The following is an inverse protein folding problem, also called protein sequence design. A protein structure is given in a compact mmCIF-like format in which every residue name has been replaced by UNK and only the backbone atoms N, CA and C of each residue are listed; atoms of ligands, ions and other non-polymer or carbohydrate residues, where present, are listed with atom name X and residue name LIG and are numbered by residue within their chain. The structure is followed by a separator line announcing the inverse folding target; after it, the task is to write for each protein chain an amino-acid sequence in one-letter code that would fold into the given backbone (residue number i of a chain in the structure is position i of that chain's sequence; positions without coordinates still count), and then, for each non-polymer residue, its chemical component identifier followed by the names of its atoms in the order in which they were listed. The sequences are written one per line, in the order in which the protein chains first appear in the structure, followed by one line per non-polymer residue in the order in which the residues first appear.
data_IF_085829992055
#
_entry.id   IF_085829992055
#
_cell.length_a   1.000
_cell.length_b   1.000
_cell.length_c   1.000
_cell.angle_alpha   90.00
_cell.angle_beta   90.00
_cell.angle_gamma   90.00
#
_symmetry.space_group_name_H-M   'P 1'
#
loop_
_entity.id
_entity.type
_entity.pdbx_description
1 polymer ?
#
# COMPACT_ATOMS: atom_id res chain seq x y z
N UNK A 1 3.36 21.16 -17.05
CA UNK A 1 4.15 20.83 -15.70
C UNK A 1 3.94 22.58 -15.05
N UNK A 2 3.66 22.59 -13.47
CA UNK A 2 3.95 24.12 -13.12
C UNK A 2 5.22 24.31 -11.94
N UNK A 3 5.80 24.66 -12.50
CA UNK A 3 7.38 24.62 -11.64
C UNK A 3 7.16 24.91 -10.35
N UNK A 4 6.16 25.75 -9.55
CA UNK A 4 6.55 25.64 -8.17
C UNK A 4 5.70 24.43 -7.45
N UNK A 5 5.23 23.73 -7.91
CA UNK A 5 4.49 22.79 -7.21
C UNK A 5 5.08 21.96 -6.65
N UNK A 6 6.39 21.31 -6.93
CA UNK A 6 7.15 20.62 -6.26
C UNK A 6 8.09 21.29 -4.99
N UNK A 7 7.90 22.22 -4.82
CA UNK A 7 8.74 23.24 -4.10
C UNK A 7 7.82 23.08 -2.73
N UNK A 8 6.67 23.90 -3.04
CA UNK A 8 5.51 23.71 -1.98
C UNK A 8 5.26 22.08 -1.35
N UNK A 9 5.70 21.44 -2.46
CA UNK A 9 4.70 19.72 -1.68
C UNK A 9 6.45 19.21 -0.83
N UNK A 10 7.73 19.73 -1.07
CA UNK A 10 8.75 19.22 -0.68
C UNK A 10 9.30 19.84 0.61
N UNK A 11 8.48 20.92 0.87
CA UNK A 11 8.80 21.92 2.21
C UNK A 11 7.64 21.34 3.17
N UNK A 12 6.05 20.56 2.70
CA UNK A 12 5.39 20.45 3.35
C UNK A 12 5.93 18.90 3.95
N UNK A 13 6.69 17.83 3.29
CA UNK A 13 7.21 16.62 3.40
C UNK A 13 8.39 16.97 4.40
N UNK A 14 9.04 17.87 4.15
CA UNK A 14 10.27 18.29 5.11
C UNK A 14 9.79 18.53 6.46
N UNK A 15 8.38 19.04 6.72
CA UNK A 15 7.86 19.31 8.11
C UNK A 15 7.38 18.07 8.51
N UNK A 16 7.12 17.31 7.34
CA UNK A 16 6.57 16.19 8.13
C UNK A 16 7.70 14.86 8.48
N UNK A 17 8.80 14.82 7.77
CA UNK A 17 9.98 14.60 8.26
C UNK A 17 10.56 14.62 9.32
N UNK A 18 10.69 15.87 10.22
CA UNK A 18 10.61 16.39 11.46
C UNK A 18 9.64 15.71 12.58
N UNK A 19 9.16 15.23 12.49
CA UNK A 19 7.79 14.50 13.15
C UNK A 19 8.22 12.60 12.67
N UNK A 20 8.40 12.26 11.38
CA UNK A 20 8.63 11.46 10.95
C UNK A 20 9.11 10.90 10.07
N UNK A 21 10.64 10.12 10.49
CA UNK A 21 11.75 10.20 9.23
C UNK A 21 11.24 9.72 7.91
N UNK A 22 10.17 8.83 7.98
CA UNK A 22 10.14 7.70 7.33
C UNK A 22 9.17 8.99 5.73
N UNK A 23 8.90 10.31 5.97
CA UNK A 23 7.80 10.76 5.44
C UNK A 23 8.62 10.91 4.03
N UNK A 24 10.54 11.25 4.06
CA UNK A 24 10.72 11.28 3.10
C UNK A 24 10.74 10.58 1.49
N UNK A 25 9.69 9.29 1.95
CA UNK A 25 9.07 8.21 0.58
C UNK A 25 8.66 9.26 0.01
N UNK A 26 7.79 9.95 0.38
CA UNK A 26 6.90 10.82 -0.66
C UNK A 26 7.55 11.57 -1.54
N UNK A 27 8.49 12.05 -1.42
CA UNK A 27 9.27 12.84 -2.28
C UNK A 27 9.77 11.92 -3.64
N UNK A 28 9.80 10.86 -2.93
CA UNK A 28 10.61 9.91 -4.37
C UNK A 28 8.50 9.79 -4.90
N UNK A 29 7.91 9.35 -4.54
CA UNK A 29 6.54 8.75 -5.10
C UNK A 29 5.80 9.70 -5.45
N UNK A 30 6.50 11.34 -5.47
CA UNK A 30 5.77 12.66 -5.89
C UNK A 30 6.49 12.03 -7.65
N UNK A 31 7.47 11.85 -7.94
CA UNK A 31 7.78 12.16 -9.57
C UNK A 31 7.16 10.78 -10.08
N UNK A 32 6.85 9.57 -9.32
CA UNK A 32 6.26 8.39 -9.78
C UNK A 32 5.04 8.78 -10.19
N UNK A 33 4.07 9.07 -9.22
CA UNK A 33 2.69 9.54 -9.33
C UNK A 33 2.14 10.48 -10.40
N UNK A 34 2.89 11.36 -10.55
CA UNK A 34 2.22 12.05 -12.00
C UNK A 34 2.66 11.56 -13.02
N UNK A 35 2.85 10.73 -13.77
CA UNK A 35 3.02 10.32 -14.86
C UNK A 35 1.42 10.36 -15.44
N UNK A 36 1.23 10.31 -16.64
CA UNK A 36 -0.22 9.61 -17.19
C UNK A 36 -0.74 8.74 -17.05
N UNK A 37 -1.38 7.67 -16.49
CA UNK A 37 -2.41 6.96 -16.29
C UNK A 37 -2.13 5.51 -17.53
N UNK A 38 -2.14 4.75 -16.84
CA UNK A 38 -2.22 3.05 -17.87
C UNK A 38 -1.23 3.67 -19.11
N UNK A 39 -0.07 4.00 -18.66
CA UNK A 39 1.35 3.88 -19.11
C UNK A 39 1.86 2.50 -19.36
N UNK A 40 3.15 2.72 -19.94
CA UNK A 40 4.02 1.15 -20.04
C UNK A 40 4.41 1.74 -18.61
N UNK A 41 5.21 2.52 -17.98
CA UNK A 41 5.46 2.86 -16.88
C UNK A 41 4.87 2.24 -15.21
N UNK A 42 3.46 2.17 -15.31
CA UNK A 42 2.56 1.78 -14.65
C UNK A 42 2.61 0.02 -14.64
N UNK A 43 2.59 -0.28 -15.75
CA UNK A 43 2.84 -2.18 -15.97
C UNK A 43 3.65 -2.19 -15.24
N UNK A 44 5.07 -1.78 -16.02
CA UNK A 44 6.23 -2.00 -15.53
C UNK A 44 6.94 -1.92 -13.83
N UNK A 45 5.79 -0.77 -13.30
CA UNK A 45 5.87 -1.02 -11.70
C UNK A 45 5.62 -2.65 -11.37
N UNK A 46 4.11 -2.85 -11.64
CA UNK A 46 3.46 -3.69 -11.36
C UNK A 46 4.24 -5.40 -11.84
N UNK A 47 4.99 -5.04 -12.82
CA UNK A 47 5.60 -6.69 -13.00
C UNK A 47 6.88 -6.28 -12.79
N UNK A 48 7.62 -5.22 -12.39
CA UNK A 48 8.92 -5.46 -11.19
C UNK A 48 8.82 -5.42 -9.75
N UNK A 49 7.06 -5.28 -9.18
CA UNK A 49 6.80 -5.87 -7.85
C UNK A 49 7.00 -7.30 -8.18
N UNK A 50 5.85 -8.12 -9.04
CA UNK A 50 5.80 -9.39 -8.69
C UNK A 50 7.74 -10.22 -9.45
N UNK A 51 8.19 -9.65 -9.90
CA UNK A 51 9.79 -10.13 -10.31
C UNK A 51 10.65 -10.20 -8.92
N UNK A 52 10.75 -8.99 -8.48
CA UNK A 52 11.18 -8.88 -7.06
C UNK A 52 10.69 -9.92 -5.92
N UNK A 53 9.13 -9.80 -5.68
CA UNK A 53 8.75 -11.08 -4.80
C UNK A 53 8.97 -12.09 -5.03
N UNK A 54 9.32 -12.72 -6.48
CA UNK A 54 9.12 -14.27 -6.73
C UNK A 54 11.61 -14.19 -6.56
N UNK A 55 12.12 -13.26 -6.93
CA UNK A 55 13.43 -13.22 -6.87
C UNK A 55 13.94 -12.69 -5.93
N UNK A 56 13.03 -12.81 -4.35
CA UNK A 56 13.36 -12.05 -3.08
C UNK A 56 14.41 -12.29 -2.60
N UNK A 57 14.78 -13.63 -2.08
CA UNK A 57 16.02 -14.33 -1.60
C UNK A 57 16.78 -13.94 -2.04
N UNK A 58 17.41 -13.49 -3.27
CA UNK A 58 18.37 -13.60 -4.15
C UNK A 58 18.75 -11.73 -4.15
N UNK A 59 17.48 -10.45 -3.90
CA UNK A 59 18.01 -9.74 -3.86
C UNK A 59 18.03 -9.40 -1.85
N UNK A 60 17.56 -9.95 -0.84
CA UNK A 60 17.51 -9.95 0.29
C UNK A 60 18.83 -9.74 0.78
N UNK A 61 20.16 -10.27 0.48
CA UNK A 61 21.53 -10.06 1.17
C UNK A 61 21.69 -8.57 0.56
N UNK A 62 21.73 -8.11 -1.10
CA UNK A 62 21.98 -6.95 -1.36
C UNK A 62 21.14 -5.79 -0.28
N UNK A 63 19.75 -6.24 -0.42
CA UNK A 63 19.05 -5.34 0.39
C UNK A 63 19.24 -4.83 2.25
N UNK A 64 19.26 -6.19 2.29
CA UNK A 64 19.70 -6.06 3.83
C UNK A 64 21.02 -5.02 4.50
N UNK A 65 22.14 -5.50 3.56
CA UNK A 65 23.60 -4.57 3.50
C UNK A 65 23.19 -2.88 2.92
N UNK A 66 22.10 -2.86 2.21
CA UNK A 66 21.67 -1.21 1.89
C UNK A 66 21.09 -1.33 3.19
N UNK A 67 20.83 -1.44 4.56
CA UNK A 67 19.52 -1.23 5.30
C UNK A 67 20.54 -0.62 6.66
N UNK A 68 21.51 -1.91 6.90
CA UNK A 68 22.65 -1.93 7.50
C UNK A 68 23.60 -0.74 8.30
N UNK A 69 23.76 -0.04 7.06
CA UNK A 69 24.49 1.51 7.41
C UNK A 69 23.26 3.01 7.43
N UNK A 70 21.70 2.42 7.88
CA UNK A 70 21.07 3.07 8.23
C UNK A 70 20.33 3.18 9.22
N UNK A 71 19.22 4.09 9.85
CA UNK A 71 18.00 3.63 10.79
C UNK A 71 17.61 2.50 10.53
N UNK A 72 17.31 1.95 9.85
CA UNK A 72 16.69 0.56 9.69
C UNK A 72 17.82 -0.92 10.17
N UNK A 73 18.77 -0.60 10.34
CA UNK A 73 19.70 -1.60 10.74
C UNK A 73 19.18 -2.58 11.77
N UNK A 74 18.26 -2.18 12.83
CA UNK A 74 17.88 -3.57 13.27
C UNK A 74 16.88 -4.18 12.62
N UNK A 75 16.14 -4.11 11.93
CA UNK A 75 15.81 -4.58 10.90
C UNK A 75 16.52 -5.76 9.70
N UNK A 76 17.51 -5.46 9.57
CA UNK A 76 18.86 -6.35 9.54
C UNK A 76 19.11 -7.91 10.63
N UNK A 77 19.66 -6.69 11.33
CA UNK A 77 19.71 -7.52 12.70
C UNK A 77 18.90 -8.72 13.42
N UNK A 78 17.65 -7.92 13.78
CA UNK A 78 16.78 -8.81 14.18
C UNK A 78 16.02 -10.30 13.58
N UNK A 79 16.54 -10.53 12.25
CA UNK A 79 16.28 -11.91 11.84
C UNK A 79 15.00 -12.17 11.00
N UNK A 80 14.09 -11.07 11.19
CA UNK A 80 12.70 -11.01 10.37
C UNK A 80 13.00 -11.38 9.07
N UNK A 81 13.89 -11.28 8.49
CA UNK A 81 13.66 -11.35 6.87
C UNK A 81 14.71 -12.79 6.62
N UNK A 82 15.57 -13.48 7.79
CA UNK A 82 16.48 -14.28 7.06
C UNK A 82 15.66 -15.98 7.73
N UNK A 83 15.28 -15.67 9.56
CA UNK A 83 15.28 -16.73 10.20
C UNK A 83 13.64 -17.31 10.12
N UNK A 84 12.94 -17.08 8.70
CA UNK A 84 11.33 -17.36 8.55
C UNK A 84 10.95 -18.13 9.76
N UNK A 85 10.70 -16.69 10.06
CA UNK A 85 9.07 -17.13 11.29
C UNK A 85 8.73 -15.69 11.10
N UNK A 86 8.77 -15.12 10.29
CA UNK A 86 7.56 -13.32 10.04
C UNK A 86 6.88 -13.91 8.17
N UNK A 87 6.22 -14.32 8.25
CA UNK A 87 5.14 -14.40 7.00
C UNK A 87 4.89 -13.42 6.10
N UNK A 88 4.07 -13.54 4.87
CA UNK A 88 3.45 -12.32 4.04
C UNK A 88 2.52 -11.60 5.40
N UNK A 89 1.72 -10.23 4.82
CA UNK A 89 1.10 -9.52 4.86
C UNK A 89 -0.71 -9.85 4.73
N UNK A 90 -0.65 -10.97 4.26
CA UNK A 90 -1.64 -11.38 3.57
C UNK A 90 -2.05 -11.64 1.99
N UNK A 91 -2.12 -12.68 1.07
CA UNK A 91 -2.59 -12.50 0.30
C UNK A 91 -4.05 -11.35 0.07
N UNK A 92 -4.72 -11.29 1.13
CA UNK A 92 -5.84 -10.54 0.86
C UNK A 92 -5.91 -8.98 0.61
N UNK A 93 -5.39 -8.64 1.27
CA UNK A 93 -4.36 -7.39 1.07
C UNK A 93 -4.29 -6.94 -0.65
N UNK A 94 -4.18 -8.12 -1.00
CA UNK A 94 -3.35 -7.84 -2.62
C UNK A 94 -4.74 -7.44 -3.45
N UNK A 95 -5.42 -8.75 -3.28
CA UNK A 95 -7.29 -9.29 -3.65
C UNK A 95 -7.80 -7.42 -3.67
N UNK A 96 -7.89 -7.02 -2.32
CA UNK A 96 -8.55 -6.27 -1.84
C UNK A 96 -8.41 -4.42 -2.54
N UNK A 97 -6.82 -4.34 -2.59
CA UNK A 97 -6.54 -3.64 -3.34
C UNK A 97 -6.36 -3.74 -5.12
N UNK A 98 -6.76 -4.83 -5.58
CA UNK A 98 -6.70 -5.12 -6.86
C UNK A 98 -7.76 -4.58 -7.39
N UNK A 99 -8.65 -5.21 -6.62
CA UNK A 99 -10.26 -4.94 -6.74
C UNK A 99 -10.39 -3.67 -7.82
N UNK A 100 -10.69 -2.39 -6.90
CA UNK A 100 -10.68 -1.28 -7.06
C UNK A 100 -9.93 -1.12 -8.96
N UNK A 101 -8.73 -1.20 -8.18
CA UNK A 101 -8.21 -0.67 -9.91
C UNK A 101 -8.50 -1.83 -10.97
N UNK A 102 -9.01 -3.14 -10.89
CA UNK A 102 -9.62 -3.39 -12.12
C UNK A 102 -10.80 -2.98 -12.51
N UNK A 103 -11.99 -2.17 -11.84
CA UNK A 103 -12.76 -1.75 -12.03
C UNK A 103 -12.33 -0.40 -12.54
N UNK A 104 -11.63 0.19 -12.25
CA UNK A 104 -10.82 1.22 -12.68
C UNK A 104 -10.75 1.20 -13.85
N UNK A 105 -9.38 -0.11 -14.59
CA UNK A 105 -9.40 -0.55 -15.85
C UNK A 105 -10.29 -1.27 -16.78
N UNK A 106 -11.57 -1.70 -16.72
CA UNK A 106 -12.55 -2.03 -17.10
C UNK A 106 -12.90 -0.66 -18.12
N UNK A 107 -13.70 0.42 -17.05
CA UNK A 107 -13.83 1.86 -17.12
C UNK A 107 -12.93 2.83 -17.58
N UNK A 108 -11.48 2.55 -18.04
CA UNK A 108 -10.84 3.40 -18.35
C UNK A 108 -11.29 4.70 -19.04
N UNK A 109 -12.01 4.68 -19.77
CA UNK A 109 -12.95 5.67 -20.81
C UNK A 109 -13.21 6.98 -19.67
N UNK A 110 -13.81 6.81 -18.59
CA UNK A 110 -14.42 7.29 -17.76
C UNK A 110 -13.58 7.75 -16.70
N UNK A 111 -12.82 6.83 -16.36
CA UNK A 111 -11.63 7.55 -15.38
C UNK A 111 -10.65 8.60 -16.05
N UNK A 112 -10.40 8.21 -17.25
CA UNK A 112 -9.46 9.35 -17.90
C UNK A 112 -10.34 10.45 -17.96
N UNK A 113 -11.70 10.96 -17.78
CA UNK A 113 -12.32 12.24 -18.05
C UNK A 113 -11.87 13.11 -16.27
N UNK A 114 -11.30 12.15 -15.79
CA UNK A 114 -10.65 12.96 -14.48
C UNK A 114 -10.10 14.21 -14.25
N UNK A 115 -8.71 13.53 -15.62
CA UNK A 115 -7.53 14.66 -16.08
C UNK A 115 -6.31 14.01 -15.04
N UNK A 116 -5.90 15.03 -14.58
CA UNK A 116 -4.41 14.69 -13.94
C UNK A 116 -4.44 14.58 -12.37
N UNK A 117 -5.56 14.90 -11.96
CA UNK A 117 -5.71 14.27 -10.63
C UNK A 117 -6.33 13.23 -10.35
N UNK A 118 -6.83 11.81 -11.49
CA UNK A 118 -6.96 10.67 -11.67
C UNK A 118 -5.96 10.55 -12.01
N UNK A 119 -5.30 10.96 -12.85
CA UNK A 119 -3.81 10.18 -13.47
C UNK A 119 -2.77 9.75 -12.21
N UNK A 120 -3.05 10.84 -11.01
CA UNK A 120 -2.18 10.73 -9.89
C UNK A 120 -2.78 9.67 -8.74
N UNK A 121 -4.26 9.63 -8.28
CA UNK A 121 -5.09 8.45 -7.62
C UNK A 121 -4.46 6.95 -8.22
N UNK A 122 -5.13 6.98 -9.45
CA UNK A 122 -4.58 5.60 -10.37
C UNK A 122 -3.07 5.41 -9.87
N UNK A 123 -2.07 5.90 -10.32
CA UNK A 123 -0.65 5.73 -10.22
C UNK A 123 -0.46 5.37 -8.99
N UNK A 124 -0.42 6.04 -7.86
CA UNK A 124 -0.60 5.67 -6.88
C UNK A 124 -1.58 4.51 -6.04
N UNK A 125 -2.68 3.80 -6.85
CA UNK A 125 -3.39 2.65 -6.87
C UNK A 125 -2.67 1.64 -7.11
N UNK A 126 -1.58 1.82 -8.68
CA UNK A 126 -1.15 0.90 -9.05
C UNK A 126 0.23 0.62 -7.97
N UNK A 127 0.71 1.78 -7.37
CA UNK A 127 1.99 1.75 -6.06
C UNK A 127 1.67 1.20 -5.17
N UNK A 128 0.26 0.83 -4.74
CA UNK A 128 -0.38 0.63 -3.32
C UNK A 128 -0.50 -0.91 -3.57
N UNK A 129 -1.12 -1.31 -4.77
CA UNK A 129 -0.97 -3.29 -5.35
C UNK A 129 0.23 -3.47 -5.32
N UNK A 130 1.09 -2.66 -6.07
CA UNK A 130 2.97 -2.99 -6.28
C UNK A 130 3.43 -3.58 -4.53
N UNK A 131 3.69 -2.82 -3.89
CA UNK A 131 3.41 -3.15 -2.67
C UNK A 131 3.07 -3.90 -1.62
N UNK A 132 1.74 -4.21 -1.82
CA UNK A 132 1.17 -5.24 -1.09
C UNK A 132 1.42 -6.51 -1.77
N UNK A 133 1.74 -6.44 -3.41
CA UNK A 133 2.44 -7.88 -3.50
C UNK A 133 4.09 -7.84 -3.35
N UNK A 134 4.26 -6.92 -3.15
CA UNK A 134 6.11 -8.01 -2.52
C UNK A 134 5.80 -7.85 -0.65
N UNK A 135 4.22 -7.35 -0.53
CA UNK A 135 4.28 -7.74 1.14
C UNK A 135 3.65 -8.93 1.50
N UNK A 136 2.87 -9.53 0.46
CA UNK A 136 3.08 -10.91 0.55
C UNK A 136 3.53 -11.74 0.80
N UNK A 137 5.07 -11.63 0.41
CA UNK A 137 6.23 -12.22 0.60
C UNK A 137 6.59 -12.15 2.45
N UNK A 138 7.15 -10.39 2.60
CA UNK A 138 7.10 -10.66 3.60
C UNK A 138 6.34 -8.91 4.29
N UNK A 139 5.59 -9.13 5.60
CA UNK A 139 4.74 -8.40 6.05
C UNK A 139 5.51 -6.81 6.16
N UNK A 140 6.58 -6.71 6.45
CA UNK A 140 7.24 -5.20 6.84
C UNK A 140 6.49 -4.26 5.61
N UNK A 141 6.55 -4.94 4.34
CA UNK A 141 6.69 -3.81 3.19
C UNK A 141 4.71 -3.15 3.12
N UNK A 142 3.96 -3.84 4.24
CA UNK A 142 3.19 -3.30 4.61
C UNK A 142 2.73 -2.35 4.86
N UNK A 143 3.68 -1.70 6.08
CA UNK A 143 4.08 -0.59 6.54
C UNK A 143 4.77 0.65 5.20
N UNK A 144 4.96 0.33 4.55
CA UNK A 144 4.96 1.57 3.08
C UNK A 144 3.83 1.70 2.84
N UNK A 145 2.64 0.76 1.81
CA UNK A 145 1.56 0.71 1.64
C UNK A 145 0.95 1.89 2.63
N UNK A 146 0.81 2.48 4.09
CA UNK A 146 0.45 2.77 4.65
C UNK A 146 0.48 4.34 4.50
N UNK A 147 1.34 4.74 4.09
CA UNK A 147 1.70 6.59 3.22
C UNK A 147 0.36 6.29 2.28
N UNK A 148 0.46 5.45 1.67
CA UNK A 148 -0.26 5.26 0.41
C UNK A 148 -2.12 5.14 0.47
N UNK A 149 -2.55 4.40 1.74
CA UNK A 149 -3.77 3.95 2.06
C UNK A 149 -4.74 5.09 2.25
N UNK A 150 -4.62 6.76 2.23
CA UNK A 150 -5.47 7.92 2.48
C UNK A 150 -5.51 7.80 0.55
N UNK A 151 -5.10 7.99 0.26
CA UNK A 151 -5.37 7.96 -1.18
C UNK A 151 -6.14 6.47 -2.07
N UNK A 152 -5.57 5.81 -1.61
CA UNK A 152 -6.24 4.49 -1.88
C UNK A 152 -7.97 4.36 -1.63
N UNK A 153 -7.72 4.84 -0.20
CA UNK A 153 -9.37 5.50 0.30
C UNK A 153 -9.88 6.19 -0.82
N UNK A 154 -9.93 7.24 -0.96
CA UNK A 154 -10.47 8.48 -2.13
C UNK A 154 -10.12 7.87 -3.73
N UNK A 155 -9.54 7.01 -3.75
CA UNK A 155 -9.50 6.15 -4.98
C UNK A 155 -10.80 5.54 -5.08
N UNK A 156 -10.93 4.11 -4.28
CA UNK A 156 -11.99 3.42 -4.21
C UNK A 156 -13.03 3.94 -4.16
N UNK A 157 -13.31 5.05 -3.46
CA UNK A 157 -14.64 5.92 -4.01
C UNK A 157 -15.13 6.70 -5.12
N UNK A 158 -14.10 7.38 -5.81
CA UNK A 158 -13.87 7.91 -6.84
C UNK A 158 -14.53 6.64 -8.21
N UNK A 159 -13.80 5.33 -7.85
CA UNK A 159 -14.27 4.58 -8.61
C UNK A 159 -15.81 3.79 -8.93
N UNK A 160 -16.02 3.99 -7.69
CA UNK A 160 -17.78 3.80 -7.49
C UNK A 160 -18.33 5.02 -7.93
N UNK A 161 -17.88 5.84 -7.77
CA UNK A 161 -18.98 7.54 -8.10
C UNK A 161 -18.63 7.51 -9.79
N UNK A 162 -17.61 7.61 -10.40
CA UNK A 162 -17.14 7.72 -11.86
C UNK A 162 -17.08 7.05 -12.74
N UNK A 163 -16.37 5.56 -12.51
CA UNK A 163 -15.65 4.70 -13.06
C UNK A 163 -17.70 3.88 -13.65
N UNK A 164 -18.17 3.75 -12.54
CA UNK A 164 -19.29 2.94 -12.46
C UNK A 164 -20.93 3.47 -12.66
N UNK A 165 -21.21 3.07 -13.81
CA UNK A 165 -22.93 3.69 -14.01
C UNK A 165 -23.77 3.67 -12.81
N UNK A 166 -24.74 4.35 -12.49
CA UNK A 166 -25.33 4.63 -11.34
C UNK A 166 -26.25 3.66 -10.81
N UNK A 167 -26.85 3.40 -12.12
CA UNK A 167 -27.76 1.97 -12.09
C UNK A 167 -26.49 0.63 -11.18
N UNK A 168 -25.52 0.63 -10.99
CA UNK A 168 -25.10 -0.87 -10.75
C UNK A 168 -24.32 0.11 -9.08
N UNK A 169 -23.73 1.42 -9.36
CA UNK A 169 -23.24 1.90 -7.79
C UNK A 169 -23.57 1.18 -6.43
N UNK A 170 -24.96 0.97 -6.39
CA UNK A 170 -25.72 0.39 -5.03
C UNK A 170 -24.52 -0.91 -4.41
N UNK A 171 -24.88 -1.79 -5.71
CA UNK A 171 -24.18 -2.64 -5.46
C UNK A 171 -22.11 -3.15 -5.38
N UNK A 172 -21.51 -1.96 -6.30
CA UNK A 172 -20.05 -1.97 -5.89
C UNK A 172 -20.46 -1.11 -4.35
N UNK A 173 -21.34 -0.62 -3.96
CA UNK A 173 -20.44 0.46 -3.01
C UNK A 173 -20.83 -0.47 -1.50
N UNK A 174 -21.89 -1.67 -1.82
CA UNK A 174 -22.41 -2.24 -0.77
C UNK A 174 -20.74 -3.37 -0.85
N UNK A 175 -20.22 -4.60 -1.97
CA UNK A 175 -19.72 -5.04 -2.32
C UNK A 175 -18.22 -4.44 -1.49
N UNK A 176 -18.35 -3.03 -1.34
CA UNK A 176 -16.79 -2.79 -1.00
C UNK A 176 -16.65 -2.83 0.51
N UNK A 177 -18.14 -1.87 1.12
CA UNK A 177 -18.26 -2.30 2.26
C UNK A 177 -17.88 -3.43 3.55
N UNK A 178 -18.70 -4.46 2.51
CA UNK A 178 -18.21 -6.12 2.58
C UNK A 178 -17.25 -6.33 2.90
N UNK A 179 -16.35 -5.68 1.74
CA UNK A 179 -14.98 -6.29 1.76
C UNK A 179 -13.84 -5.88 2.91
N UNK A 180 -14.45 -4.56 2.97
CA UNK A 180 -13.67 -4.18 4.20
C UNK A 180 -14.46 -4.17 5.30
N UNK A 181 -15.61 -4.98 5.55
CA UNK A 181 -15.83 -5.42 7.09
C UNK A 181 -15.42 -6.88 7.25
N UNK A 182 -15.01 -7.72 5.67
CA UNK A 182 -14.11 -8.89 6.29
C UNK A 182 -12.84 -8.92 6.50
N UNK A 183 -12.12 -7.66 6.02
CA UNK A 183 -11.16 -7.24 6.09
C UNK A 183 -10.46 -6.56 7.04
N UNK A 184 -11.18 -6.20 8.00
CA UNK A 184 -11.28 -5.99 9.54
C UNK A 184 -11.39 -6.73 9.59
N UNK A 185 -12.38 -7.89 10.21
CA UNK A 185 -12.73 -9.14 10.79
C UNK A 185 -11.54 -9.99 10.85
N UNK A 186 -10.74 -10.32 9.43
CA UNK A 186 -9.73 -10.84 9.08
C UNK A 186 -8.07 -10.49 9.96
N UNK A 187 -7.83 -8.97 9.65
CA UNK A 187 -7.55 -8.50 10.24
C UNK A 187 -7.37 -8.96 12.12
N UNK A 188 -8.38 -8.10 12.31
CA UNK A 188 -8.49 -8.31 14.08
C UNK A 188 -8.39 -9.61 14.61
N UNK A 189 -8.84 -10.94 14.16
CA UNK A 189 -8.54 -12.32 14.53
C UNK A 189 -6.92 -12.56 14.42
N UNK A 190 -5.79 -11.44 13.87
CA UNK A 190 -4.70 -12.39 13.80
C UNK A 190 -3.79 -11.11 15.16
N UNK A 191 -4.50 -10.22 16.16
CA UNK A 191 -4.23 -9.57 17.07
C UNK A 191 -4.93 -10.73 18.65
N UNK A 192 -4.16 -11.82 18.12
CA UNK A 192 -4.57 -12.73 19.43
C UNK A 192 -4.34 -12.20 20.90
N UNK A 193 -3.30 -11.49 20.80
CA UNK A 193 -2.35 -11.33 22.19
C UNK A 193 -2.72 -9.67 23.19
N UNK A 194 -3.62 -9.07 22.62
CA UNK A 194 -3.65 -7.90 23.50
C UNK A 194 -4.62 -8.18 24.49
N UNK A 195 -4.48 -9.31 25.69
CA UNK A 195 -5.31 -9.09 26.73
C UNK A 195 -4.60 -7.79 27.89
N UNK A 196 -5.98 -7.12 28.07
CA UNK A 196 -4.99 -6.12 29.64
C UNK A 196 -5.18 -6.45 30.96
N UNK A 197 -4.34 -6.71 31.24
CA UNK A 197 -3.88 -7.24 32.62
C UNK A 197 -5.00 -6.63 33.79
N UNK A 198 -5.46 -5.34 32.67
CA UNK A 198 -6.43 -4.54 34.25
C UNK A 198 -7.66 -5.17 34.62
N UNK A 199 -8.17 -5.75 32.98
CA UNK A 199 -9.46 -6.10 32.90
C UNK A 199 -9.78 -7.54 33.10
N UNK A 200 -8.29 -8.86 33.28
CA UNK A 200 -8.35 -10.14 33.45
C UNK A 200 -7.02 -10.00 34.01
N UNK A 201 -6.73 -9.69 35.64
CA UNK A 201 -5.54 -10.15 36.25
C UNK A 201 -5.73 -11.31 36.29
N UNK A 202 -4.67 -12.35 36.26
CA UNK A 202 -3.72 -13.64 36.64
C UNK A 202 -4.20 -14.45 35.66
N UNK A 203 -5.03 -14.71 34.50
CA UNK A 203 -5.42 -15.26 33.19
C UNK A 203 -4.23 -15.73 32.37
N UNK A 204 -3.41 -16.46 32.82
CA UNK A 204 -2.60 -17.34 32.12
C UNK A 204 -3.53 -18.19 31.29
N UNK A 205 -3.95 -17.79 29.97
CA UNK A 205 -5.17 -18.97 29.57
C UNK A 205 -4.54 -19.87 28.19
N UNK A 206 -3.29 -19.74 28.21
CA UNK A 206 -2.41 -20.60 27.10
C UNK A 206 -1.22 -20.74 27.86
N UNK A 207 -0.58 -22.47 27.42
CA UNK A 207 1.17 -22.61 27.81
C UNK A 207 1.11 -23.09 26.68
#
# INVERSE_FOLDING_TARGET
MKRGSFFKYAVFVLLAYCMHSSALILLLIYFVVRRKAWTIGSYVILLGSIIVTVCFDAILPSFLGALEETSYSNYAENGWFTNGTEGGSSLFRVVLTAAPVVVAYLNRERMNRLGHIGDILINISFLSMAIYIIASYNWIFARIAIYLQAYFIIFTGWVITYAVKPKDRAIYTTGTVIAFFLFSRFISYQIYMYQSDYFLPGRRLFR
#
